data_IF_656122982603
#
_entry.id   IF_656122982603
#
_cell.length_a   1.000
_cell.length_b   1.000
_cell.length_c   1.000
_cell.angle_alpha   90.00
_cell.angle_beta   90.00
_cell.angle_gamma   90.00
#
_symmetry.space_group_name_H-M   'P 1'
#
loop_
_entity.id
_entity.type
_entity.pdbx_description
1 polymer ?
#
# COMPACT_ATOMS: atom_id res chain seq x y z
N UNK A 1 34.59 14.50 22.50
CA UNK A 1 34.01 13.89 20.96
C UNK A 1 32.86 14.49 21.07
N UNK A 2 32.60 15.76 20.00
CA UNK A 2 31.66 16.63 19.81
C UNK A 2 30.91 15.92 18.85
N UNK A 3 30.12 16.98 18.73
CA UNK A 3 28.51 16.42 17.39
C UNK A 3 29.03 16.79 15.75
N UNK A 4 29.38 16.11 15.46
CA UNK A 4 30.04 16.06 14.29
C UNK A 4 28.82 16.93 12.78
N UNK A 5 29.17 18.49 13.12
CA UNK A 5 28.60 19.34 12.09
C UNK A 5 28.86 19.32 10.63
N UNK A 6 29.98 18.21 10.19
CA UNK A 6 29.67 18.21 8.82
C UNK A 6 29.03 17.13 8.27
N UNK A 7 28.59 16.41 8.70
CA UNK A 7 27.37 14.99 8.49
C UNK A 7 26.42 16.28 8.88
N UNK A 8 25.77 16.70 9.59
CA UNK A 8 24.83 17.76 9.54
C UNK A 8 24.42 18.58 8.40
N UNK A 9 25.75 19.18 7.81
CA UNK A 9 25.61 20.17 6.45
C UNK A 9 25.79 19.06 5.02
N UNK A 10 25.87 17.94 5.23
CA UNK A 10 25.76 16.85 3.98
C UNK A 10 24.74 16.78 4.02
N UNK A 11 23.53 16.18 5.07
CA UNK A 11 22.57 16.48 5.44
C UNK A 11 21.68 17.43 4.67
N UNK A 12 21.50 18.48 4.99
CA UNK A 12 21.13 19.90 4.76
C UNK A 12 20.75 19.83 2.96
N UNK A 13 22.21 19.51 2.27
CA UNK A 13 22.73 19.22 0.98
C UNK A 13 22.00 18.54 -0.01
N UNK A 14 22.25 17.36 0.60
CA UNK A 14 21.80 15.84 -0.22
C UNK A 14 20.03 15.79 -0.01
N UNK A 15 19.28 16.09 1.33
CA UNK A 15 18.04 15.90 1.02
C UNK A 15 16.94 16.96 2.03
N UNK A 16 17.83 17.92 1.53
CA UNK A 16 16.99 19.24 1.69
C UNK A 16 16.48 19.63 3.03
N UNK A 17 16.47 18.59 4.48
CA UNK A 17 16.62 18.97 5.30
C UNK A 17 17.16 20.40 6.05
N UNK A 18 16.37 21.27 6.40
CA UNK A 18 16.97 22.57 7.13
C UNK A 18 17.51 21.92 8.30
N UNK A 19 18.95 22.76 7.80
CA UNK A 19 20.07 22.57 9.48
C UNK A 19 19.73 22.74 10.55
N UNK A 20 18.97 24.05 10.79
CA UNK A 20 18.42 24.40 12.20
C UNK A 20 17.11 23.71 12.94
N UNK A 21 16.33 22.68 11.79
CA UNK A 21 15.80 21.29 12.16
C UNK A 21 16.03 20.17 12.68
N UNK A 22 17.46 20.05 12.11
CA UNK A 22 18.02 19.02 12.58
C UNK A 22 18.81 18.97 14.36
N UNK A 23 19.54 20.49 14.20
CA UNK A 23 20.16 21.01 15.45
C UNK A 23 18.90 20.85 16.47
N UNK A 24 17.37 21.64 16.13
CA UNK A 24 16.54 21.38 17.77
C UNK A 24 15.89 20.07 17.93
N UNK A 25 16.42 19.11 16.88
CA UNK A 25 15.81 17.46 17.02
C UNK A 25 16.68 17.12 17.96
N UNK A 26 18.07 17.32 17.72
CA UNK A 26 19.26 16.87 18.18
C UNK A 26 19.07 17.61 20.16
N UNK A 27 18.78 18.84 20.27
CA UNK A 27 19.01 19.64 21.88
C UNK A 27 17.64 19.01 22.08
N UNK A 28 16.53 18.45 21.45
CA UNK A 28 15.29 18.33 22.23
C UNK A 28 15.56 16.20 22.60
N UNK A 29 16.11 15.28 22.03
CA UNK A 29 16.74 13.94 22.12
C UNK A 29 18.03 14.06 23.22
N UNK A 30 18.92 14.88 23.52
CA UNK A 30 19.79 15.07 24.62
C UNK A 30 19.25 15.64 25.49
N UNK A 31 18.06 16.50 25.19
CA UNK A 31 17.53 17.30 26.89
C UNK A 31 16.63 16.23 27.49
N UNK A 32 15.85 14.98 26.39
CA UNK A 32 15.56 14.39 26.84
C UNK A 32 16.61 12.85 28.11
N UNK A 33 17.66 12.73 27.21
CA UNK A 33 18.69 12.27 27.60
C UNK A 33 19.18 12.71 28.83
N UNK A 34 19.65 14.13 28.98
CA UNK A 34 19.76 14.75 30.62
C UNK A 34 18.80 13.90 31.62
N UNK A 35 17.66 14.51 31.15
CA UNK A 35 16.57 14.29 32.23
C UNK A 35 16.55 12.51 32.60
N UNK A 36 17.34 11.57 31.98
CA UNK A 36 17.44 10.11 32.59
C UNK A 36 18.47 10.25 33.51
N UNK A 37 19.75 11.33 33.49
CA UNK A 37 20.46 11.32 34.71
C UNK A 37 20.28 11.46 35.96
N UNK A 38 20.87 10.93 36.46
CA UNK A 38 20.44 11.00 38.39
C UNK A 38 21.18 12.88 38.67
N UNK A 39 20.12 13.34 39.40
CA UNK A 39 20.69 14.56 39.90
C UNK A 39 20.04 16.06 38.94
N UNK A 40 19.31 15.18 37.38
CA UNK A 40 18.88 16.47 36.63
C UNK A 40 17.94 17.08 36.85
N UNK A 41 18.23 18.51 36.95
CA UNK A 41 17.24 19.63 36.97
C UNK A 41 16.07 19.45 36.77
N UNK A 42 14.46 20.19 36.83
CA UNK A 42 13.48 20.05 36.85
C UNK A 42 13.23 20.44 35.59
N UNK A 43 13.72 21.41 35.34
CA UNK A 43 13.82 22.33 33.96
C UNK A 43 15.23 22.86 34.11
N UNK A 44 15.07 22.28 32.32
CA UNK A 44 16.86 23.04 31.66
C UNK A 44 16.70 22.76 30.47
N UNK A 45 17.36 23.25 29.52
CA UNK A 45 17.33 23.32 28.17
C UNK A 45 18.87 23.03 27.66
N UNK A 46 19.24 22.27 26.53
CA UNK A 46 20.12 21.95 25.43
C UNK A 46 20.38 23.03 24.53
N UNK A 47 21.63 23.38 24.35
CA UNK A 47 22.31 24.30 23.42
C UNK A 47 23.47 23.55 22.83
N UNK A 48 23.64 23.58 21.36
CA UNK A 48 24.42 23.03 20.34
C UNK A 48 25.27 24.00 20.17
N UNK A 49 26.45 24.69 20.28
CA UNK A 49 27.54 25.63 19.38
C UNK A 49 28.00 25.25 18.08
N UNK A 50 27.15 26.21 17.49
CA UNK A 50 27.21 25.93 15.89
C UNK A 50 28.57 25.72 14.78
N UNK A 51 29.29 26.20 16.13
CA UNK A 51 31.03 26.30 15.35
C UNK A 51 31.78 25.09 15.76
N UNK A 52 31.60 24.49 16.82
CA UNK A 52 32.66 23.51 17.43
C UNK A 52 31.93 21.94 17.76
N UNK A 53 29.96 22.16 17.79
CA UNK A 53 29.20 21.13 18.21
C UNK A 53 29.21 20.90 19.52
N UNK A 54 30.06 21.32 20.65
CA UNK A 54 29.57 21.22 21.74
C UNK A 54 28.03 21.31 22.19
N UNK A 55 27.69 20.18 23.15
CA UNK A 55 26.24 20.18 23.73
C UNK A 55 26.19 20.58 25.14
N UNK A 56 26.01 21.79 25.14
CA UNK A 56 25.81 22.47 26.98
C UNK A 56 24.32 21.90 27.34
N UNK A 57 24.44 21.99 28.96
CA UNK A 57 23.08 21.68 29.27
C UNK A 57 23.17 22.94 30.36
N UNK A 58 21.80 23.62 30.26
CA UNK A 58 21.50 24.91 30.84
C UNK A 58 20.53 24.45 31.64
N UNK A 59 20.52 24.26 33.14
CA UNK A 59 19.90 24.14 34.31
C UNK A 59 18.93 25.66 34.50
N UNK A 60 17.24 25.25 34.56
CA UNK A 60 16.63 26.64 34.76
C UNK A 60 15.93 26.48 36.27
N UNK A 61 16.52 27.74 37.02
CA UNK A 61 15.69 27.79 38.51
C UNK A 61 14.10 28.52 37.59
N UNK A 62 13.00 28.45 37.92
CA UNK A 62 11.83 29.15 37.22
C UNK A 62 11.03 29.79 38.81
N UNK A 63 10.55 30.43 38.76
CA UNK A 63 9.71 31.57 39.29
C UNK A 63 8.08 30.30 39.59
N UNK A 64 6.80 30.89 40.38
CA UNK A 64 5.93 30.88 40.93
C UNK A 64 4.86 31.06 39.17
N UNK A 65 5.44 32.25 38.61
CA UNK A 65 4.87 32.32 37.41
C UNK A 65 5.49 31.86 36.24
N UNK A 66 6.29 30.65 36.08
CA UNK A 66 7.09 29.85 35.55
C UNK A 66 8.44 30.86 34.59
N UNK A 67 8.50 31.63 35.45
CA UNK A 67 9.89 32.50 34.51
C UNK A 67 11.13 32.11 35.14
N UNK A 68 12.03 32.40 34.14
CA UNK A 68 13.62 32.03 34.55
C UNK A 68 14.15 32.81 35.11
N UNK A 69 14.18 32.67 36.99
CA UNK A 69 14.95 33.34 38.03
C UNK A 69 17.08 33.44 37.32
N UNK A 70 16.91 32.24 37.47
CA UNK A 70 18.35 31.65 36.90
C UNK A 70 18.94 30.87 36.56
N UNK A 71 19.67 31.00 35.41
CA UNK A 71 20.38 29.84 34.17
C UNK A 71 21.95 29.37 34.87
N UNK A 72 22.22 28.24 35.02
CA UNK A 72 23.84 27.78 34.94
C UNK A 72 23.77 26.53 34.23
N UNK A 73 25.02 26.36 34.05
CA UNK A 73 25.87 25.18 33.32
C UNK A 73 25.43 24.02 34.46
N UNK A 74 24.52 23.19 33.81
CA UNK A 74 24.82 21.70 34.79
C UNK A 74 25.38 20.31 33.72
N UNK A 75 25.97 20.37 32.70
CA UNK A 75 26.52 19.36 32.00
C UNK A 75 27.16 18.12 32.39
N UNK A 76 27.22 17.46 32.22
CA UNK A 76 27.34 16.15 32.98
C UNK A 76 28.66 15.65 32.63
N UNK A 77 29.45 15.17 33.17
CA UNK A 77 30.89 14.52 32.87
C UNK A 77 30.64 13.57 31.88
N UNK A 78 31.22 13.42 30.48
CA UNK A 78 31.30 12.57 29.29
C UNK A 78 29.78 12.94 28.85
N UNK A 79 29.05 13.97 28.30
CA UNK A 79 28.29 13.98 28.05
C UNK A 79 28.23 14.73 26.59
N UNK A 80 29.48 14.34 26.37
CA UNK A 80 29.53 14.79 24.77
C UNK A 80 29.34 13.96 23.83
N UNK A 81 30.00 12.23 24.46
CA UNK A 81 29.92 11.09 23.92
C UNK A 81 28.45 10.80 23.97
N UNK A 82 27.39 11.12 24.81
CA UNK A 82 26.55 10.90 25.11
C UNK A 82 25.38 11.93 23.60
N UNK A 83 25.94 13.46 23.49
CA UNK A 83 25.61 14.23 22.30
C UNK A 83 25.94 13.63 21.06
N UNK A 84 27.10 12.54 20.86
CA UNK A 84 27.58 12.47 19.26
C UNK A 84 26.72 11.30 19.45
N UNK A 85 26.45 10.18 20.33
CA UNK A 85 25.71 8.92 19.74
C UNK A 85 24.08 9.41 19.43
N UNK A 86 23.57 10.07 20.47
CA UNK A 86 22.61 11.06 20.20
C UNK A 86 21.98 11.62 18.65
N UNK A 87 23.25 12.37 18.69
CA UNK A 87 23.40 12.93 17.49
C UNK A 87 23.01 12.36 16.02
N UNK A 88 23.86 11.62 16.45
CA UNK A 88 24.34 10.12 15.08
C UNK A 88 22.41 9.54 14.71
N UNK A 89 21.95 8.73 15.66
CA UNK A 89 20.48 8.25 16.22
C UNK A 89 19.50 9.03 15.50
N UNK A 90 19.28 10.55 15.73
CA UNK A 90 18.90 11.62 15.20
C UNK A 90 18.73 11.53 13.72
N UNK A 91 20.13 11.87 12.97
CA UNK A 91 20.51 11.93 11.77
C UNK A 91 20.02 10.76 11.02
N UNK A 92 20.00 9.30 11.63
CA UNK A 92 19.80 8.58 11.11
C UNK A 92 18.22 8.57 10.76
N UNK A 93 17.33 8.87 12.05
CA UNK A 93 15.80 9.22 12.18
C UNK A 93 15.71 9.83 11.18
N UNK A 94 15.61 10.93 10.90
CA UNK A 94 15.80 12.27 10.02
C UNK A 94 16.17 11.65 8.32
N UNK A 95 17.30 10.80 8.35
CA UNK A 95 17.13 10.41 6.99
C UNK A 95 16.29 9.29 6.67
N UNK A 96 15.95 8.27 7.63
CA UNK A 96 15.02 7.61 7.51
C UNK A 96 13.53 8.06 7.35
N UNK A 97 13.36 8.95 7.72
CA UNK A 97 11.79 9.96 7.51
C UNK A 97 11.79 10.48 6.27
N UNK A 98 12.97 11.21 5.97
CA UNK A 98 12.96 11.95 4.54
C UNK A 98 12.51 10.82 3.34
N UNK A 99 13.37 9.61 3.78
CA UNK A 99 13.26 8.66 2.89
C UNK A 99 11.74 7.67 2.49
N UNK A 100 10.96 7.72 3.75
CA UNK A 100 10.07 6.84 4.17
C UNK A 100 8.88 8.09 3.56
N UNK A 101 9.26 9.67 3.34
CA UNK A 101 8.19 10.95 2.46
C UNK A 101 8.36 10.68 1.29
N UNK A 102 9.54 10.21 0.69
CA UNK A 102 9.74 9.93 -0.73
C UNK A 102 9.00 9.13 -1.51
N UNK A 103 9.13 7.74 -0.73
CA UNK A 103 8.42 6.53 -0.80
C UNK A 103 7.23 7.00 -1.15
N UNK A 104 6.60 7.48 0.52
CA UNK A 104 4.93 7.64 0.79
C UNK A 104 4.35 8.23 -0.93
N UNK A 105 5.18 9.27 -1.10
CA UNK A 105 4.80 10.29 -1.97
C UNK A 105 4.99 9.90 -3.37
N UNK A 106 5.58 8.55 -3.43
CA UNK A 106 5.29 7.30 -4.95
C UNK A 106 4.19 6.58 -5.10
N UNK A 107 4.18 6.36 -3.86
CA UNK A 107 2.31 5.99 -3.94
C UNK A 107 1.51 6.28 -3.67
N UNK A 108 1.25 7.30 -3.13
CA UNK A 108 0.25 8.08 -2.72
C UNK A 108 -0.51 8.28 -4.14
N UNK A 109 -2.02 7.74 -3.86
CA UNK A 109 -2.76 8.07 -5.02
C UNK A 109 -3.00 7.11 -5.72
N UNK A 110 -1.88 5.94 -5.52
CA UNK A 110 -2.08 5.15 -6.01
C UNK A 110 -2.96 3.68 -6.19
N UNK A 111 -4.03 4.01 -5.46
CA UNK A 111 -5.05 2.68 -4.98
C UNK A 111 -5.98 2.05 -6.30
N UNK A 112 -6.16 1.08 -6.44
CA UNK A 112 -6.29 0.47 -7.40
C UNK A 112 -5.42 -0.31 -8.36
N UNK A 113 -3.37 0.28 -8.29
CA UNK A 113 -2.85 0.08 -9.23
C UNK A 113 -2.37 -1.49 -8.93
N UNK A 114 -2.16 -2.30 -9.98
CA UNK A 114 -0.92 -3.10 -10.30
C UNK A 114 0.24 -3.34 -9.48
N UNK A 115 0.62 -4.21 -8.92
CA UNK A 115 1.98 -3.42 -8.67
C UNK A 115 2.52 -5.20 -8.78
N UNK A 116 3.95 -5.56 -9.01
CA UNK A 116 4.74 -6.51 -9.02
C UNK A 116 5.61 -6.69 -7.60
N UNK A 117 5.56 -7.88 -6.96
CA UNK A 117 6.85 -8.05 -6.05
C UNK A 117 6.98 -9.45 -5.79
N UNK A 118 8.10 -9.28 -4.69
CA UNK A 118 8.33 -10.56 -4.18
C UNK A 118 8.27 -11.16 -3.02
N UNK A 119 7.38 -12.32 -2.47
CA UNK A 119 7.32 -12.74 -1.58
C UNK A 119 8.44 -12.78 -0.34
N UNK A 120 8.09 -12.19 0.63
CA UNK A 120 9.31 -12.28 2.00
C UNK A 120 8.91 -13.27 3.02
N UNK A 121 10.02 -13.97 3.76
CA UNK A 121 9.76 -14.85 4.69
C UNK A 121 9.71 -13.62 5.92
N UNK A 122 8.74 -13.91 6.76
CA UNK A 122 8.71 -13.25 7.90
C UNK A 122 8.15 -13.93 9.13
N UNK A 123 8.81 -14.07 9.52
CA UNK A 123 8.07 -15.43 10.61
C UNK A 123 7.31 -14.91 11.65
N UNK A 124 7.37 -13.76 12.50
CA UNK A 124 6.27 -13.07 13.65
C UNK A 124 5.21 -12.31 12.99
N UNK A 125 5.33 -12.45 11.59
CA UNK A 125 4.20 -11.82 10.35
C UNK A 125 3.24 -13.20 9.78
N UNK A 126 3.91 -13.91 9.41
CA UNK A 126 3.37 -15.23 8.81
C UNK A 126 2.63 -16.00 10.25
N UNK A 127 3.04 -16.13 11.61
CA UNK A 127 1.79 -16.09 12.36
C UNK A 127 0.97 -15.62 12.90
N UNK A 128 0.56 -14.73 12.19
CA UNK A 128 -0.67 -13.69 11.92
C UNK A 128 -1.33 -13.81 11.07
N UNK A 129 -0.86 -14.43 9.48
CA UNK A 129 -1.46 -14.66 8.73
C UNK A 129 -0.92 -13.47 7.52
N UNK A 130 -0.07 -12.91 7.57
CA UNK A 130 -0.28 -11.78 7.09
C UNK A 130 1.45 -12.01 6.46
N UNK A 131 1.00 -12.17 5.47
CA UNK A 131 2.17 -12.25 4.44
C UNK A 131 3.08 -10.59 3.48
N UNK A 132 3.88 -10.57 3.36
CA UNK A 132 4.96 -9.61 3.26
C UNK A 132 5.52 -9.89 1.96
N UNK A 133 5.36 -8.64 0.94
CA UNK A 133 5.86 -8.11 0.03
C UNK A 133 7.06 -7.20 -0.40
N UNK A 134 8.00 -7.41 -1.30
CA UNK A 134 8.88 -6.64 -1.05
C UNK A 134 8.53 -6.26 -2.71
N UNK A 135 8.40 -5.11 -2.52
CA UNK A 135 8.15 -4.05 -3.96
C UNK A 135 9.66 -3.50 -4.88
N UNK A 136 10.94 -3.55 -4.26
CA UNK A 136 12.50 -3.43 -4.68
C UNK A 136 12.36 -2.10 -3.77
N UNK A 137 11.66 -1.18 -3.41
CA UNK A 137 11.92 -0.20 -2.49
C UNK A 137 11.26 -0.15 -1.39
N UNK A 138 10.50 -0.81 -0.92
CA UNK A 138 9.48 -0.45 -0.10
C UNK A 138 9.07 -1.96 0.52
N UNK A 139 8.81 -2.56 1.68
CA UNK A 139 7.54 -3.13 1.85
C UNK A 139 6.28 -3.19 1.94
N UNK A 140 5.54 -4.07 1.03
CA UNK A 140 3.96 -3.90 1.42
C UNK A 140 3.67 -5.36 1.97
N UNK A 141 2.64 -5.20 2.84
CA UNK A 141 1.50 -6.17 3.27
C UNK A 141 0.50 -7.13 2.37
N UNK A 142 0.58 -8.24 2.57
CA UNK A 142 -1.24 -8.43 1.91
C UNK A 142 -1.75 -9.34 3.02
N UNK A 143 -2.52 -8.63 3.72
CA UNK A 143 -3.39 -9.57 5.27
C UNK A 143 -4.39 -10.21 4.59
N UNK A 144 -4.39 -11.14 5.44
CA UNK A 144 -5.14 -12.88 5.72
C UNK A 144 -7.06 -12.13 4.60
N UNK A 145 -7.33 -11.49 5.39
CA UNK A 145 -8.71 -10.95 4.38
C UNK A 145 -8.57 -10.51 3.04
N UNK A 146 -7.37 -10.16 2.01
CA UNK A 146 -6.83 -9.57 0.87
C UNK A 146 -6.44 -11.19 0.03
N UNK A 147 -6.02 -12.48 1.04
CA UNK A 147 -5.65 -13.41 0.23
C UNK A 147 -6.38 -14.19 -0.25
N UNK A 148 -6.37 -14.61 -1.65
CA UNK A 148 -7.15 -15.82 -2.23
C UNK A 148 -7.34 -17.13 -1.47
N UNK A 149 -8.14 -17.81 -0.83
CA UNK A 149 -8.37 -19.00 -0.28
C UNK A 149 -7.59 -19.93 -1.11
N UNK A 150 -6.82 -21.06 -0.56
CA UNK A 150 -5.96 -22.08 -0.97
C UNK A 150 -4.63 -21.79 -1.97
N UNK A 151 -4.76 -20.31 -2.46
CA UNK A 151 -3.03 -19.84 -2.90
C UNK A 151 -2.03 -19.92 -1.70
N UNK A 152 -1.19 -20.37 -1.89
CA UNK A 152 0.01 -20.64 -1.25
C UNK A 152 1.19 -19.70 -2.02
N UNK A 153 1.38 -18.60 -0.70
CA UNK A 153 2.72 -17.84 -0.89
C UNK A 153 3.57 -17.90 -0.57
N UNK A 154 4.48 -18.85 -1.11
CA UNK A 154 5.84 -19.31 -0.83
C UNK A 154 7.38 -17.99 -0.99
N UNK A 155 7.69 -18.10 0.23
CA UNK A 155 9.06 -17.04 0.05
C UNK A 155 9.66 -17.20 -1.56
N UNK A 156 10.29 -16.56 -2.11
CA UNK A 156 10.89 -16.03 -3.45
C UNK A 156 9.73 -16.34 -4.55
N UNK A 157 8.81 -16.12 -4.46
CA UNK A 157 7.56 -15.88 -5.02
C UNK A 157 7.54 -14.81 -5.46
N UNK A 158 7.17 -14.43 -7.14
CA UNK A 158 6.91 -13.37 -8.04
C UNK A 158 5.36 -13.39 -7.62
N UNK A 159 4.71 -12.33 -7.30
CA UNK A 159 3.71 -12.01 -7.47
C UNK A 159 2.79 -10.89 -7.48
N UNK A 160 1.67 -11.28 -8.97
CA UNK A 160 1.18 -9.45 -8.88
C UNK A 160 -0.15 -9.02 -8.40
N UNK A 161 -0.17 -8.56 -7.86
CA UNK A 161 -1.52 -7.82 -6.86
C UNK A 161 -1.72 -6.29 -7.04
N UNK A 162 -2.73 -6.00 -6.66
CA UNK A 162 -3.11 -4.64 -6.16
C UNK A 162 -3.35 -3.90 -5.05
N UNK A 163 -3.05 -2.61 -5.36
CA UNK A 163 -2.84 -1.67 -3.88
C UNK A 163 -3.82 -1.62 -3.85
N UNK A 164 -4.64 -1.71 -2.65
CA UNK A 164 -6.02 -1.34 -1.81
C UNK A 164 -5.85 -0.16 -0.53
N UNK A 165 -4.72 0.23 -0.30
CA UNK A 165 -4.70 0.88 0.37
C UNK A 165 -2.99 1.54 0.57
N UNK A 166 -2.99 2.84 0.79
CA UNK A 166 -1.68 3.07 0.80
C UNK A 166 -1.72 4.35 2.51
N UNK A 167 -1.39 4.37 3.20
CA UNK A 167 -0.94 5.15 4.45
C UNK A 167 0.51 5.02 5.23
N UNK A 168 0.34 6.19 6.41
CA UNK A 168 1.69 6.43 6.18
C UNK A 168 1.53 6.08 7.93
N UNK A 169 2.44 4.79 8.03
CA UNK A 169 2.66 4.42 9.44
C UNK A 169 3.57 4.79 10.63
N UNK A 170 3.81 4.14 11.64
CA UNK A 170 4.49 4.71 12.36
C UNK A 170 5.73 4.19 12.40
N UNK A 171 6.33 3.45 10.87
CA UNK A 171 7.29 2.81 10.51
C UNK A 171 8.07 3.01 8.69
N UNK A 172 7.13 4.41 8.86
CA UNK A 172 7.29 4.32 7.28
C UNK A 172 6.16 4.38 6.45
N UNK A 173 5.60 4.41 5.00
CA UNK A 173 4.67 3.81 4.39
C UNK A 173 4.61 2.66 4.87
N UNK A 174 3.14 2.36 4.73
CA UNK A 174 2.56 1.18 4.69
C UNK A 174 1.46 0.86 3.74
N UNK A 175 1.72 -0.32 2.60
CA UNK A 175 1.17 -0.17 1.62
C UNK A 175 0.09 -1.83 1.87
N UNK A 176 -0.94 -1.60 2.24
CA UNK A 176 -1.79 -3.03 1.71
C UNK A 176 -2.05 -3.44 0.29
N UNK A 177 -1.83 -4.17 -0.01
CA UNK A 177 -1.70 -5.05 -1.39
C UNK A 177 -3.24 -6.04 -1.43
N UNK A 178 -3.84 -6.56 -2.24
CA UNK A 178 -4.86 -7.21 -2.37
C UNK A 178 -4.50 -8.22 -3.74
N UNK A 179 -4.80 -9.50 -3.73
CA UNK A 179 -4.52 -10.49 -4.59
C UNK A 179 -6.31 -11.03 -4.71
N UNK A 180 -7.45 -10.61 -3.83
CA UNK A 180 -8.49 -11.23 -3.84
C UNK A 180 -10.02 -10.12 -4.14
N UNK A 181 -9.32 -8.72 -4.69
CA UNK A 181 -9.75 -7.89 -5.01
C UNK A 181 -10.30 -8.06 -6.61
N UNK A 182 -11.69 -7.49 -6.91
CA UNK A 182 -11.73 -7.62 -8.10
C UNK A 182 -11.39 -7.04 -9.20
N UNK A 183 -10.30 -5.81 -8.77
CA UNK A 183 -9.78 -4.75 -9.48
C UNK A 183 -8.55 -5.38 -9.93
N UNK A 184 -8.03 -5.92 -9.29
CA UNK A 184 -7.08 -7.25 -9.87
C UNK A 184 -7.16 -8.05 -11.54
N UNK A 185 -8.29 -8.81 -11.16
CA UNK A 185 -8.92 -9.41 -12.68
C UNK A 185 -8.87 -7.96 -14.09
N UNK A 186 -9.34 -7.05 -13.86
CA UNK A 186 -9.27 -5.45 -14.50
C UNK A 186 -8.37 -5.24 -15.36
N UNK A 187 -7.07 -4.83 -14.24
CA UNK A 187 -5.75 -4.56 -14.32
C UNK A 187 -5.00 -5.86 -15.21
N UNK A 188 -5.07 -6.96 -14.87
CA UNK A 188 -4.89 -8.07 -15.94
C UNK A 188 -5.25 -7.86 -16.62
N UNK A 189 -6.22 -8.10 -17.07
CA UNK A 189 -7.03 -7.98 -18.25
C UNK A 189 -6.38 -7.14 -19.18
N UNK A 190 -6.59 -5.42 -18.54
CA UNK A 190 -5.56 -4.40 -19.46
C UNK A 190 -4.21 -4.65 -19.56
N UNK A 191 -3.48 -5.53 -18.77
CA UNK A 191 -2.37 -6.16 -19.40
C UNK A 191 -2.34 -6.78 -21.24
N UNK A 192 -3.55 -7.74 -20.51
CA UNK A 192 -3.67 -8.70 -21.84
C UNK A 192 -3.80 -8.48 -22.96
N UNK A 193 -5.06 -7.66 -23.00
CA UNK A 193 -6.21 -7.20 -23.90
C UNK A 193 -6.06 -5.74 -24.22
N UNK A 194 -5.43 -5.20 -25.75
CA UNK A 194 -4.48 -3.86 -25.46
C UNK A 194 -5.83 -2.99 -26.08
N UNK A 195 -7.31 -4.01 -26.68
CA UNK A 195 -8.34 -2.95 -26.83
C UNK A 195 -8.80 -2.51 -25.56
N UNK A 196 -8.05 -3.21 -24.27
CA UNK A 196 -9.00 -2.83 -22.96
C UNK A 196 -8.11 -1.64 -22.55
N UNK A 197 -6.70 -1.82 -22.64
CA UNK A 197 -5.23 -0.44 -22.40
C UNK A 197 -6.33 0.69 -23.11
N UNK A 198 -6.14 0.46 -24.38
CA UNK A 198 -6.54 2.15 -25.04
C UNK A 198 -8.48 2.13 -24.95
N UNK A 199 -8.83 1.52 -24.12
CA UNK A 199 -10.69 2.26 -23.75
C UNK A 199 -11.51 1.53 -24.64
N UNK A 200 -11.10 1.16 -25.94
CA UNK A 200 -12.02 0.34 -27.41
C UNK A 200 -12.94 -0.78 -26.54
N UNK A 201 -12.34 -1.25 -25.50
CA UNK A 201 -13.28 -2.31 -25.14
C UNK A 201 -13.02 -1.79 -23.36
N UNK A 202 -14.12 -1.65 -22.67
CA UNK A 202 -14.42 -1.97 -21.39
C UNK A 202 -15.24 -2.95 -20.47
N UNK A 203 -14.58 -3.18 -19.17
CA UNK A 203 -14.84 -4.51 -18.56
C UNK A 203 -16.59 -2.98 -17.69
N UNK A 204 -17.50 -3.34 -18.18
CA UNK A 204 -18.65 -2.76 -17.52
C UNK A 204 -18.88 -3.14 -16.56
N UNK A 205 -19.15 -4.40 -15.41
CA UNK A 205 -19.17 -5.28 -14.58
C UNK A 205 -18.14 -6.27 -14.49
N UNK A 206 -18.10 -6.49 -13.09
CA UNK A 206 -17.25 -7.76 -12.70
C UNK A 206 -17.55 -8.11 -10.99
N UNK A 207 -17.88 -9.83 -11.45
CA UNK A 207 -18.62 -10.09 -10.11
C UNK A 207 -17.53 -11.48 -9.79
N UNK A 208 -16.74 -11.27 -8.64
CA UNK A 208 -15.43 -12.25 -8.67
C UNK A 208 -15.56 -13.17 -7.17
N UNK A 209 -15.31 -14.03 -7.46
CA UNK A 209 -15.74 -15.36 -6.44
C UNK A 209 -13.63 -16.06 -5.97
N UNK A 210 -12.90 -15.31 -5.28
CA UNK A 210 -11.41 -14.94 -5.83
C UNK A 210 -11.25 -16.52 -5.69
N UNK A 211 -10.48 -17.39 -6.55
CA UNK A 211 -9.91 -18.47 -6.60
C UNK A 211 -11.09 -19.35 -6.67
N UNK A 212 -11.91 -19.03 -7.25
CA UNK A 212 -12.87 -20.24 -8.04
C UNK A 212 -13.44 -19.32 -9.36
N UNK A 213 -14.32 -18.60 -9.08
CA UNK A 213 -14.78 -18.24 -10.57
C UNK A 213 -14.80 -16.43 -10.50
N UNK A 214 -14.47 -15.93 -11.81
CA UNK A 214 -15.01 -14.85 -12.13
C UNK A 214 -15.94 -14.54 -13.22
N UNK A 215 -17.26 -13.69 -13.13
CA UNK A 215 -17.41 -13.34 -14.48
C UNK A 215 -16.85 -11.68 -14.41
N UNK A 216 -17.15 -11.28 -16.10
CA UNK A 216 -16.81 -9.68 -16.22
C UNK A 216 -17.45 -9.77 -17.81
N UNK A 217 -18.13 -8.82 -17.36
CA UNK A 217 -18.74 -7.95 -18.43
C UNK A 217 -18.27 -7.26 -19.36
N UNK A 218 -18.27 -7.63 -20.49
CA UNK A 218 -17.78 -6.47 -21.20
C UNK A 218 -18.30 -5.72 -22.71
N UNK A 219 -18.48 -4.50 -23.22
CA UNK A 219 -18.83 -3.95 -24.25
C UNK A 219 -17.99 -3.32 -24.98
N UNK A 220 -17.51 -2.99 -25.91
CA UNK A 220 -17.31 -2.03 -27.18
C UNK A 220 -17.68 -0.55 -27.19
N UNK A 221 -16.43 -0.02 -26.99
CA UNK A 221 -17.06 1.66 -27.40
C UNK A 221 -16.90 2.09 -28.68
N UNK A 222 -16.11 1.03 -29.66
CA UNK A 222 -16.33 1.32 -31.28
C UNK A 222 -16.94 0.60 -31.86
N UNK A 223 -17.57 0.99 -32.72
CA UNK A 223 -18.71 0.15 -34.06
C UNK A 223 -17.45 -1.15 -34.81
N UNK A 224 -17.84 -2.29 -34.62
CA UNK A 224 -17.34 -3.01 -35.72
C UNK A 224 -16.06 -3.84 -34.62
N UNK A 225 -16.16 -3.37 -33.45
CA UNK A 225 -15.23 -4.47 -32.22
C UNK A 225 -16.01 -5.36 -31.66
N UNK A 226 -15.60 -6.78 -31.72
CA UNK A 226 -15.86 -7.86 -31.04
C UNK A 226 -15.56 -7.37 -29.31
N UNK A 227 -16.24 -7.26 -28.48
CA UNK A 227 -15.40 -6.76 -27.05
C UNK A 227 -15.18 -8.71 -26.83
N UNK A 228 -15.71 -9.22 -26.37
CA UNK A 228 -15.92 -10.68 -26.09
C UNK A 228 -14.39 -11.50 -27.00
N UNK A 229 -14.87 -11.21 -28.06
CA UNK A 229 -13.57 -12.02 -28.80
C UNK A 229 -11.87 -11.44 -28.32
N UNK A 230 -12.11 -10.09 -28.46
CA UNK A 230 -10.78 -9.07 -27.89
C UNK A 230 -10.39 -9.98 -26.74
N UNK A 231 -11.13 -10.11 -25.80
CA UNK A 231 -10.78 -10.66 -24.30
C UNK A 231 -10.39 -12.28 -24.67
N UNK A 232 -11.15 -13.00 -25.45
CA UNK A 232 -10.71 -14.66 -25.72
C UNK A 232 -8.92 -14.55 -25.78
N UNK A 233 -9.24 -13.60 -26.97
CA UNK A 233 -7.67 -13.72 -27.93
C UNK A 233 -8.23 -15.32 -28.72
N UNK A 234 -6.89 -15.13 -29.44
CA UNK A 234 -6.85 -16.02 -30.87
C UNK A 234 -6.45 -17.30 -29.71
N UNK A 235 -7.34 -18.26 -29.88
CA UNK A 235 -7.51 -19.44 -29.29
C UNK A 235 -8.06 -19.75 -27.96
N UNK A 236 -8.10 -18.16 -27.49
CA UNK A 236 -8.18 -18.15 -26.08
C UNK A 236 -7.23 -17.79 -25.56
N UNK A 237 -6.33 -17.27 -25.79
CA UNK A 237 -4.90 -17.60 -25.29
C UNK A 237 -4.32 -16.45 -24.20
N UNK A 238 -5.10 -15.05 -24.25
CA UNK A 238 -5.47 -13.99 -23.57
C UNK A 238 -6.33 -14.44 -22.49
N UNK A 239 -7.55 -14.87 -22.25
CA UNK A 239 -8.11 -15.06 -20.63
C UNK A 239 -7.03 -16.41 -20.51
N UNK A 240 -6.53 -17.42 -20.83
CA UNK A 240 -6.00 -17.88 -20.21
C UNK A 240 -4.57 -17.63 -20.06
N UNK A 241 -3.99 -16.23 -19.95
CA UNK A 241 -2.67 -16.16 -19.62
C UNK A 241 -3.55 -15.60 -18.26
N UNK A 242 -5.07 -14.83 -18.36
CA UNK A 242 -5.25 -14.06 -16.94
C UNK A 242 -5.24 -15.11 -15.86
N UNK A 243 -6.41 -16.42 -16.39
CA UNK A 243 -6.59 -17.48 -15.43
C UNK A 243 -5.36 -18.17 -14.96
N UNK A 244 -3.91 -18.05 -15.72
CA UNK A 244 -3.00 -18.72 -15.25
C UNK A 244 -2.35 -18.09 -14.38
N UNK A 245 -2.16 -16.16 -13.74
CA UNK A 245 -1.68 -15.59 -13.20
C UNK A 245 -2.45 -15.86 -11.92
N UNK A 246 -4.24 -16.32 -11.88
CA UNK A 246 -5.09 -16.32 -10.87
C UNK A 246 -5.21 -17.97 -10.86
N UNK A 247 -4.11 -18.36 -10.80
CA UNK A 247 -4.03 -19.98 -10.04
C UNK A 247 -4.99 -20.97 -10.45
N UNK A 248 -5.46 -20.96 -11.55
CA UNK A 248 -6.59 -21.72 -12.22
C UNK A 248 -7.48 -20.95 -12.20
N UNK A 249 -8.50 -19.72 -10.99
CA UNK A 249 -9.63 -19.43 -11.10
C UNK A 249 -10.15 -19.27 -12.77
N UNK A 250 -11.64 -19.79 -12.84
CA UNK A 250 -12.67 -19.94 -13.61
C UNK A 250 -12.76 -18.44 -14.21
N UNK A 251 -12.67 -17.87 -15.54
CA UNK A 251 -13.14 -17.12 -16.25
C UNK A 251 -14.21 -17.19 -17.02
N UNK A 252 -15.24 -16.52 -16.97
CA UNK A 252 -16.39 -16.03 -17.85
C UNK A 252 -16.48 -14.63 -18.27
N UNK A 253 -16.09 -15.05 -19.81
CA UNK A 253 -16.90 -13.27 -20.58
C UNK A 253 -17.81 -13.43 -21.23
N UNK A 254 -19.12 -12.54 -20.45
CA UNK A 254 -20.10 -12.18 -21.43
C UNK A 254 -19.75 -10.62 -21.43
N UNK A 255 -20.84 -10.77 -23.06
CA UNK A 255 -21.77 -9.40 -23.32
C UNK A 255 -22.30 -9.09 -22.40
N UNK A 256 -22.05 -7.52 -21.82
CA UNK A 256 -22.97 -6.46 -21.38
C UNK A 256 -23.85 -5.97 -22.03
N UNK A 257 -24.99 -5.65 -21.63
CA UNK A 257 -26.16 -5.24 -22.78
C UNK A 257 -26.96 -3.93 -21.51
N UNK A 258 -27.57 -2.44 -22.23
CA UNK A 258 -28.39 -1.74 -21.32
C UNK A 258 -29.54 -2.75 -20.93
N UNK A 259 -30.28 -3.47 -22.03
CA UNK A 259 -31.06 -4.08 -21.76
C UNK A 259 -30.94 -4.90 -20.52
N UNK A 260 -31.68 -5.08 -19.23
CA UNK A 260 -31.60 -5.78 -18.19
C UNK A 260 -32.04 -7.40 -18.35
N UNK A 261 -32.97 -7.77 -19.07
CA UNK A 261 -33.27 -9.17 -19.36
C UNK A 261 -31.86 -9.73 -20.20
N UNK A 262 -31.83 -8.90 -21.09
CA UNK A 262 -30.94 -9.56 -22.15
C UNK A 262 -29.16 -9.42 -21.38
N UNK A 263 -29.17 -8.53 -20.43
CA UNK A 263 -28.10 -9.10 -19.78
C UNK A 263 -27.97 -10.06 -18.65
N UNK A 264 -28.88 -10.09 -17.50
CA UNK A 264 -29.14 -11.09 -17.06
C UNK A 264 -29.30 -12.83 -17.82
N UNK A 265 -29.46 -12.83 -18.79
CA UNK A 265 -29.50 -13.96 -19.86
C UNK A 265 -28.53 -14.17 -19.98
N UNK A 266 -27.36 -12.94 -20.18
CA UNK A 266 -25.83 -13.26 -20.70
C UNK A 266 -24.72 -13.69 -19.61
N UNK A 267 -25.43 -13.25 -18.55
CA UNK A 267 -24.79 -13.48 -17.09
C UNK A 267 -24.56 -14.83 -16.99
N UNK A 268 -26.03 -15.52 -17.23
CA UNK A 268 -26.14 -17.14 -16.47
C UNK A 268 -25.37 -17.70 -18.07
N UNK A 269 -24.66 -17.51 -18.59
CA UNK A 269 -23.47 -18.07 -19.30
C UNK A 269 -22.63 -19.30 -18.51
N UNK A 270 -22.31 -20.25 -18.52
CA UNK A 270 -22.82 -21.00 -19.88
C UNK A 270 -24.04 -21.71 -20.06
N UNK A 271 -24.75 -21.50 -18.76
CA UNK A 271 -26.82 -22.01 -18.39
C UNK A 271 -27.19 -21.06 -20.18
N UNK A 272 -27.68 -21.63 -20.64
CA UNK A 272 -28.91 -20.61 -21.75
C UNK A 272 -30.36 -20.54 -20.81
N UNK A 273 -30.50 -19.64 -20.53
CA UNK A 273 -32.12 -18.70 -20.41
C UNK A 273 -32.74 -18.80 -21.58
N UNK A 274 -33.72 -19.47 -21.60
CA UNK A 274 -35.08 -19.80 -22.25
C UNK A 274 -35.76 -18.37 -22.78
N UNK A 275 -35.83 -17.57 -21.18
CA UNK A 275 -36.66 -16.45 -21.34
C UNK A 275 -36.37 -16.01 -19.62
N UNK A 276 -36.48 -14.51 -19.85
CA UNK A 276 -36.06 -13.42 -18.60
C UNK A 276 -36.99 -12.19 -18.63
N UNK A 277 -37.23 -12.16 -17.08
CA UNK A 277 -38.71 -11.66 -17.36
C UNK A 277 -38.19 -10.56 -16.15
N UNK A 278 -37.66 -9.36 -16.11
CA UNK A 278 -37.93 -8.17 -14.90
C UNK A 278 -39.02 -8.03 -14.21
N UNK A 279 -39.11 -8.28 -13.03
CA UNK A 279 -40.13 -8.66 -12.21
C UNK A 279 -40.47 -7.47 -11.87
N UNK A 280 -39.07 -6.61 -11.20
CA UNK A 280 -39.49 -5.26 -10.70
C UNK A 280 -38.20 -4.98 -10.62
N UNK A 281 -38.26 -3.85 -11.73
CA UNK A 281 -37.12 -2.82 -12.08
C UNK A 281 -36.80 -2.04 -11.01
N UNK A 282 -37.25 -1.40 -9.97
CA UNK A 282 -36.89 -0.82 -8.68
C UNK A 282 -36.10 -1.84 -8.01
N UNK A 283 -36.57 -3.06 -7.47
CA UNK A 283 -36.03 -3.71 -6.41
C UNK A 283 -34.62 -4.94 -8.00
N UNK A 284 -34.95 -4.55 -8.74
CA UNK A 284 -33.97 -5.36 -9.80
C UNK A 284 -34.10 -6.40 -9.83
N UNK A 285 -35.14 -7.24 -9.48
CA UNK A 285 -35.96 -8.38 -9.59
C UNK A 285 -35.70 -9.07 -10.97
N UNK A 286 -34.98 -10.33 -10.83
CA UNK A 286 -36.10 -11.34 -12.48
C UNK A 286 -36.13 -12.58 -12.09
N UNK A 287 -37.40 -13.20 -13.26
CA UNK A 287 -37.12 -14.27 -12.92
C UNK A 287 -36.63 -14.69 -13.94
N UNK A 288 -35.80 -15.94 -14.15
CA UNK A 288 -35.07 -16.87 -15.47
C UNK A 288 -35.90 -18.12 -15.47
N UNK A 289 -36.18 -18.34 -16.83
CA UNK A 289 -36.82 -20.16 -16.88
C UNK A 289 -35.13 -20.18 -17.99
N UNK A 290 -34.60 -21.44 -17.34
CA UNK A 290 -33.88 -22.59 -18.07
C UNK A 290 -34.33 -23.65 -18.44
N UNK A 291 -34.00 -24.51 -19.21
CA UNK A 291 -34.12 -25.98 -20.01
C UNK A 291 -33.94 -26.62 -18.45
N UNK A 292 -34.97 -27.44 -18.23
CA UNK A 292 -34.47 -28.60 -16.54
C UNK A 292 -33.09 -28.44 -16.48
N UNK A 293 -32.88 -29.32 -17.50
CA UNK A 293 -31.42 -30.27 -17.33
C UNK A 293 -29.98 -29.23 -17.09
N UNK A 294 -30.42 -28.62 -16.95
CA UNK A 294 -29.65 -27.02 -17.09
C UNK A 294 -29.72 -26.34 -15.69
N UNK A 295 -30.92 -26.66 -14.81
CA UNK A 295 -31.10 -25.61 -13.34
C UNK A 295 -29.98 -25.96 -12.94
N UNK A 296 -29.46 -26.99 -12.77
CA UNK A 296 -27.89 -26.99 -11.23
C UNK A 296 -26.95 -26.88 -11.95
N UNK A 297 -26.63 -26.14 -13.60
CA UNK A 297 -25.64 -25.30 -14.36
C UNK A 297 -25.78 -23.94 -14.15
N UNK A 298 -27.00 -23.73 -14.06
CA UNK A 298 -28.02 -22.14 -13.88
C UNK A 298 -27.82 -21.64 -12.84
N UNK A 299 -27.49 -22.34 -11.09
CA UNK A 299 -26.92 -22.15 -9.54
C UNK A 299 -25.76 -22.29 -9.83
#
# INVERSE_FOLDING_TARGET
MNIDLAALRALEREREIPYETILAAIETALLTAYRHTEGAAAHARVEIDRRSGAATVYAQELDADGTVVREYDDTPHDFGRIAAMTAKQVIFQRLREATDEVHFGEYAGRDGDLVTGVVQAHEARAEKGIVTIDLGKLEAILPAAEQVPGEVYEHGMRIKCVVVHVAKGFRGPQITLSRSHPGLVKKLFALEVPEIADGTVEIAAIAREAGHRTKIAVRSTQPGVNAKGACIGPMGQRVRAVMSELHGEKIDIIDWSEDPATFVGNALSPAKALRVEVVDAATRTARVTVPDYQLSLAI
#
